data_IF_434481138204
#
_entry.id   IF_434481138204
#
_cell.length_a   1.000
_cell.length_b   1.000
_cell.length_c   1.000
_cell.angle_alpha   90.00
_cell.angle_beta   90.00
_cell.angle_gamma   90.00
#
_symmetry.space_group_name_H-M   'P 1'
#
loop_
_entity.id
_entity.type
_entity.pdbx_description
1 polymer ?
#
# COMPACT_ATOMS: atom_id res chain seq x y z
N UNK A 1 -3.32 15.56 6.43
CA UNK A 1 -3.45 14.55 6.59
C UNK A 1 -4.38 14.03 6.93
N UNK A 2 -5.54 13.17 6.51
CA UNK A 2 -6.30 12.48 6.84
C UNK A 2 -6.07 10.91 6.88
N UNK A 3 -5.93 9.56 7.77
CA UNK A 3 -5.40 8.35 8.40
C UNK A 3 -6.70 7.72 8.43
N UNK A 4 -7.05 6.74 7.81
CA UNK A 4 -8.31 5.66 7.94
C UNK A 4 -7.55 4.38 8.17
N UNK A 5 -7.93 3.95 9.08
CA UNK A 5 -7.61 2.51 9.54
C UNK A 5 -8.57 1.35 9.54
N UNK A 6 -8.62 0.25 9.57
CA UNK A 6 -9.56 -1.07 8.86
C UNK A 6 -10.08 -1.21 10.11
N UNK A 7 -10.31 -0.74 11.40
CA UNK A 7 -11.05 -0.99 12.38
C UNK A 7 -12.05 0.44 12.62
N UNK A 8 -11.80 1.19 11.35
CA UNK A 8 -13.18 2.26 11.54
C UNK A 8 -14.08 2.27 10.00
N UNK A 9 -15.08 2.77 10.30
CA UNK A 9 -15.77 2.99 8.74
C UNK A 9 -14.66 3.49 7.54
N UNK A 10 -15.06 3.13 6.70
CA UNK A 10 -14.29 3.71 5.17
C UNK A 10 -15.10 4.69 4.33
N UNK A 11 -14.90 6.09 4.05
CA UNK A 11 -15.01 6.76 3.48
C UNK A 11 -14.30 7.04 2.63
N UNK A 12 -13.68 6.70 1.32
CA UNK A 12 -12.40 7.23 0.51
C UNK A 12 -12.67 8.40 -0.54
N UNK A 13 -11.83 9.43 0.07
CA UNK A 13 -11.75 10.60 -0.75
C UNK A 13 -10.95 10.63 -2.03
N UNK A 14 -11.16 11.59 -3.12
CA UNK A 14 -11.07 12.04 -3.97
C UNK A 14 -9.01 11.53 -3.79
N UNK A 15 -9.05 12.55 -3.26
CA UNK A 15 -7.12 12.37 -3.22
C UNK A 15 -6.58 11.93 -2.25
N UNK A 16 -6.68 10.11 -2.21
CA UNK A 16 -6.37 8.63 -1.86
C UNK A 16 -5.19 8.13 -2.16
N UNK A 17 -4.40 7.29 -0.97
CA UNK A 17 -3.43 6.35 -1.22
C UNK A 17 -3.89 5.31 -0.19
N UNK A 18 -3.93 4.06 -0.62
CA UNK A 18 -4.20 2.70 -0.15
C UNK A 18 -2.57 2.32 -0.08
N UNK A 19 -2.30 1.93 1.52
CA UNK A 19 -0.80 1.28 1.63
C UNK A 19 -1.04 -0.25 1.54
N UNK A 20 -0.93 -1.34 0.43
CA UNK A 20 -1.03 -2.01 0.41
C UNK A 20 0.50 -3.10 0.34
N UNK A 21 0.08 -4.32 1.00
CA UNK A 21 1.85 -4.91 1.04
C UNK A 21 1.64 -5.94 2.53
N UNK A 22 2.47 -6.48 2.88
CA UNK A 22 2.57 -7.52 3.81
C UNK A 22 2.42 -6.60 5.31
N UNK A 23 1.53 -7.30 6.40
CA UNK A 23 1.04 -6.52 7.52
C UNK A 23 2.22 -7.79 8.32
N UNK A 24 2.39 -7.25 9.36
CA UNK A 24 3.11 -7.98 10.36
C UNK A 24 2.02 -9.23 11.18
N UNK A 25 2.91 -10.20 11.11
CA UNK A 25 2.00 -11.94 12.26
C UNK A 25 2.21 -11.65 13.95
N UNK A 26 2.75 -10.79 14.19
CA UNK A 26 2.69 -10.70 15.36
C UNK A 26 3.97 -9.19 16.27
N UNK A 27 3.20 -8.64 17.30
CA UNK A 27 3.31 -7.67 17.87
C UNK A 27 4.86 -7.15 18.08
N UNK A 28 5.45 -8.34 17.90
CA UNK A 28 7.29 -8.14 17.94
C UNK A 28 7.91 -7.47 16.54
N UNK A 29 6.73 -7.77 15.43
CA UNK A 29 7.38 -7.35 14.09
C UNK A 29 6.94 -6.00 13.55
N UNK A 30 7.62 -4.53 13.35
CA UNK A 30 7.26 -3.26 13.10
C UNK A 30 6.71 -3.54 11.70
N UNK A 31 5.63 -3.02 11.64
CA UNK A 31 5.15 -2.62 10.48
C UNK A 31 5.79 -1.29 10.00
N UNK A 32 5.87 -0.97 8.59
CA UNK A 32 6.02 -0.24 7.68
C UNK A 32 5.73 0.74 7.36
N UNK A 33 4.68 1.08 7.39
CA UNK A 33 3.28 1.95 6.92
C UNK A 33 3.39 3.01 8.66
N UNK A 34 3.88 3.12 9.44
CA UNK A 34 4.03 4.74 10.24
C UNK A 34 5.25 5.43 9.73
N UNK A 35 6.33 4.59 8.96
CA UNK A 35 7.84 5.11 8.08
C UNK A 35 6.70 5.40 6.57
N UNK A 36 5.93 5.08 6.40
CA UNK A 36 5.63 5.74 5.31
C UNK A 36 4.71 6.59 5.34
N UNK A 37 3.87 6.86 6.11
CA UNK A 37 2.94 7.85 6.82
C UNK A 37 4.07 9.60 7.10
N UNK A 38 5.42 8.86 7.66
CA UNK A 38 5.93 10.65 8.40
C UNK A 38 6.74 10.38 6.95
N UNK A 39 7.14 10.09 5.98
CA UNK A 39 7.03 10.76 4.35
C UNK A 39 5.97 10.74 3.98
N UNK A 40 5.40 10.71 3.92
CA UNK A 40 4.23 11.90 3.43
C UNK A 40 3.78 12.85 3.99
N UNK A 41 3.79 12.77 5.61
CA UNK A 41 3.98 13.85 6.25
C UNK A 41 4.72 15.17 5.98
N UNK A 42 6.52 14.33 5.57
CA UNK A 42 7.23 15.41 5.64
C UNK A 42 7.15 16.53 4.12
N UNK A 43 6.43 15.62 3.37
CA UNK A 43 5.98 16.03 1.73
C UNK A 43 4.81 16.91 2.07
N UNK A 44 3.97 16.92 3.22
CA UNK A 44 2.94 17.86 3.55
C UNK A 44 1.84 17.25 2.71
N UNK A 45 1.51 16.41 2.51
CA UNK A 45 0.58 15.20 2.15
C UNK A 45 -0.66 16.11 2.27
N UNK A 46 -1.62 16.52 1.49
CA UNK A 46 -2.96 16.78 2.29
C UNK A 46 -4.16 15.99 2.42
N UNK A 47 -4.04 14.98 1.45
CA UNK A 47 -5.16 13.70 0.89
C UNK A 47 -5.47 12.74 2.50
N UNK A 48 -5.94 11.55 1.95
CA UNK A 48 -5.97 10.48 2.84
C UNK A 48 -4.94 9.19 2.56
N UNK A 49 -4.87 8.89 3.86
CA UNK A 49 -3.88 7.80 3.10
C UNK A 49 -5.02 6.51 4.41
N UNK A 50 -4.93 5.55 3.59
CA UNK A 50 -6.05 4.20 4.20
C UNK A 50 -5.01 3.16 4.43
N UNK A 51 -5.08 3.07 5.89
CA UNK A 51 -4.16 1.91 6.38
C UNK A 51 -5.18 0.64 6.61
N UNK A 52 -4.76 -0.29 5.60
CA UNK A 52 -5.56 -1.83 5.85
C UNK A 52 -5.04 -2.90 7.05
N UNK A 53 -4.23 -1.74 8.14
CA UNK A 53 -3.94 -2.67 9.70
C UNK A 53 -5.04 -1.88 10.65
N UNK A 54 -5.45 -1.90 11.86
CA UNK A 54 -6.39 -1.61 12.35
C UNK A 54 -5.53 -0.31 13.26
N UNK A 55 -5.79 0.18 14.02
CA UNK A 55 -5.37 1.54 14.60
C UNK A 55 -5.22 0.59 15.95
N UNK A 56 -6.23 -0.08 16.64
CA UNK A 56 -6.13 -0.86 18.06
C UNK A 56 -6.12 -2.44 17.47
N UNK A 57 -5.47 -3.07 18.47
CA UNK A 57 -6.10 -5.07 18.44
C UNK A 57 -7.33 -5.46 18.75
N UNK A 58 -8.34 -4.34 18.66
CA UNK A 58 -9.22 -5.02 19.29
C UNK A 58 -10.25 -5.68 17.85
N UNK A 59 -11.23 -6.56 18.18
CA UNK A 59 -11.69 -6.95 17.53
C UNK A 59 -12.75 -6.66 15.88
N UNK A 60 -12.61 -6.94 15.03
CA UNK A 60 -13.47 -7.32 13.96
C UNK A 60 -13.58 -8.30 12.73
N UNK A 61 -14.72 -8.58 13.10
CA UNK A 61 -14.49 -9.96 12.04
C UNK A 61 -13.84 -9.66 10.66
N UNK A 62 -13.65 -11.32 10.31
CA UNK A 62 -12.66 -11.26 9.67
C UNK A 62 -13.43 -10.99 7.83
N UNK A 63 -14.60 -11.17 7.87
CA UNK A 63 -14.94 -10.90 6.47
C UNK A 63 -15.06 -9.34 6.51
N UNK A 64 -15.76 -8.45 7.79
CA UNK A 64 -15.51 -7.32 7.43
C UNK A 64 -14.25 -6.52 7.24
N UNK A 65 -13.27 -7.35 7.75
CA UNK A 65 -11.33 -6.91 7.28
C UNK A 65 -11.45 -6.76 5.74
N UNK A 66 -11.99 -7.99 5.16
CA UNK A 66 -11.78 -8.41 3.83
C UNK A 66 -12.67 -7.20 2.80
N UNK A 67 -14.19 -7.33 3.05
CA UNK A 67 -14.42 -6.05 2.83
C UNK A 67 -13.95 -4.86 2.59
N UNK A 68 -13.66 -4.33 3.86
CA UNK A 68 -13.20 -3.04 4.13
C UNK A 68 -11.56 -2.65 2.96
N UNK A 69 -10.93 -3.63 3.47
CA UNK A 69 -9.50 -3.58 2.20
C UNK A 69 -10.04 -3.64 0.55
N UNK A 70 -11.04 -4.34 0.18
CA UNK A 70 -11.43 -4.48 -1.17
C UNK A 70 -11.94 -3.44 -1.91
N UNK A 71 -12.98 -2.30 -0.76
CA UNK A 71 -13.70 -1.30 -1.18
C UNK A 71 -12.47 0.17 -1.37
N UNK A 72 -11.42 -0.10 0.09
CA UNK A 72 -10.45 1.04 -0.13
C UNK A 72 -9.44 0.68 -1.37
N UNK A 73 -9.17 -0.48 -1.81
CA UNK A 73 -8.24 -1.12 -2.80
C UNK A 73 -9.71 -0.51 -4.47
N UNK A 74 -10.15 -0.84 -4.27
CA UNK A 74 -11.14 -0.24 -5.62
C UNK A 74 -11.26 1.06 -5.63
N UNK A 75 -11.27 1.62 -4.75
CA UNK A 75 -11.82 3.06 -4.53
C UNK A 75 -10.49 4.11 -4.78
N UNK A 76 -9.68 4.35 -3.92
CA UNK A 76 -8.24 4.80 -3.93
C UNK A 76 -7.75 5.55 -5.18
N UNK A 77 -7.15 6.70 -5.24
CA UNK A 77 -6.83 7.45 -6.85
C UNK A 77 -5.40 6.61 -6.60
N UNK A 78 -4.36 5.99 -5.72
CA UNK A 78 -3.51 5.45 -5.63
C UNK A 78 -3.15 4.74 -5.11
N UNK A 79 -2.57 3.19 -5.47
CA UNK A 79 -2.23 2.31 -4.58
C UNK A 79 -0.89 1.72 -4.47
N UNK A 80 -0.39 1.99 -3.20
CA UNK A 80 0.98 1.78 -3.10
C UNK A 80 1.22 0.25 -3.18
N UNK A 81 2.16 -0.50 -3.67
CA UNK A 81 2.44 -1.91 -2.91
C UNK A 81 4.03 -1.87 -2.44
N UNK A 82 4.34 -1.91 -1.39
CA UNK A 82 5.48 -2.17 -0.61
C UNK A 82 5.62 -3.40 -0.10
N UNK A 83 6.44 -4.10 -0.63
CA UNK A 83 6.60 -5.52 -0.63
C UNK A 83 7.77 -5.74 0.08
N UNK A 84 8.23 -5.16 1.33
CA UNK A 84 9.72 -5.79 2.03
C UNK A 84 9.29 -7.05 2.86
N UNK A 85 9.36 -8.29 2.00
CA UNK A 85 8.42 -9.01 2.53
C UNK A 85 10.27 -9.96 3.09
N UNK A 86 9.47 -10.49 4.12
CA UNK A 86 10.43 -11.97 5.05
C UNK A 86 9.38 -13.23 5.04
N UNK A 87 10.08 -14.20 4.92
CA UNK A 87 9.17 -15.08 4.87
C UNK A 87 8.75 -16.10 6.13
N UNK A 88 9.01 -15.79 7.06
CA UNK A 88 9.33 -15.94 8.71
C UNK A 88 7.84 -14.83 9.25
N UNK A 89 8.01 -13.77 8.69
CA UNK A 89 6.74 -12.79 9.54
C UNK A 89 6.44 -11.77 8.96
N UNK A 90 6.59 -11.49 7.40
CA UNK A 90 5.89 -10.83 6.41
C UNK A 90 6.02 -11.34 5.21
N UNK A 91 5.60 -12.46 5.09
CA UNK A 91 5.99 -13.38 4.01
C UNK A 91 4.80 -13.00 2.53
N UNK A 92 3.93 -11.75 2.54
CA UNK A 92 2.91 -10.90 1.86
C UNK A 92 1.87 -11.95 0.59
N UNK A 93 1.62 -13.37 1.27
CA UNK A 93 1.09 -14.31 0.62
C UNK A 93 -0.42 -13.41 0.29
N UNK A 94 -1.22 -12.50 1.16
CA UNK A 94 -2.44 -11.96 0.52
C UNK A 94 -2.67 -10.97 -0.61
N UNK A 95 -1.14 -10.20 -0.35
CA UNK A 95 -0.55 -9.33 -1.08
C UNK A 95 -0.23 -9.71 -2.51
N UNK A 96 0.06 -10.95 -2.76
CA UNK A 96 0.28 -11.19 -4.23
C UNK A 96 -0.61 -11.13 -5.04
N UNK A 97 -1.98 -11.78 -4.26
CA UNK A 97 -3.25 -11.88 -5.23
C UNK A 97 -3.89 -10.34 -5.52
N UNK A 98 -3.51 -9.72 -4.66
CA UNK A 98 -4.22 -8.32 -4.52
C UNK A 98 -3.26 -7.58 -5.49
N UNK A 99 -1.94 -7.51 -5.67
CA UNK A 99 -1.18 -7.26 -6.70
C UNK A 99 -1.42 -7.63 -8.23
N UNK A 100 -1.35 -9.06 -8.20
CA UNK A 100 -1.85 -9.78 -9.48
C UNK A 100 -3.35 -9.29 -10.12
N UNK A 101 -4.05 -8.90 -9.00
CA UNK A 101 -5.53 -8.13 -9.25
C UNK A 101 -5.59 -6.92 -9.60
N UNK A 102 -4.42 -6.00 -9.48
CA UNK A 102 -4.26 -4.93 -10.00
C UNK A 102 -3.09 -4.65 -10.79
N UNK A 103 -2.25 -5.53 -11.11
CA UNK A 103 -1.00 -5.42 -11.95
C UNK A 103 -1.05 -4.47 -13.45
N UNK A 104 -1.94 -4.27 -13.95
CA UNK A 104 -2.29 -3.61 -14.82
C UNK A 104 -3.07 -2.16 -14.89
N UNK A 105 -3.33 -2.21 -13.85
CA UNK A 105 -4.16 -0.53 -13.20
C UNK A 105 -2.84 0.37 -13.26
N UNK A 106 -3.21 1.44 -13.89
CA UNK A 106 -1.98 2.41 -13.86
C UNK A 106 -1.81 3.06 -12.53
N UNK A 107 -3.23 2.93 -11.62
CA UNK A 107 -2.74 3.80 -9.96
C UNK A 107 -2.00 3.35 -9.53
N UNK A 108 -1.46 2.25 -9.83
CA UNK A 108 -0.49 1.19 -9.21
C UNK A 108 1.41 1.43 -8.62
N UNK A 109 1.67 1.93 -7.67
CA UNK A 109 3.08 1.68 -7.79
C UNK A 109 3.36 1.08 -7.14
N UNK A 110 4.94 0.30 -7.11
CA UNK A 110 5.28 -0.90 -6.89
C UNK A 110 6.67 -0.50 -6.42
N UNK A 111 7.18 -1.06 -5.24
CA UNK A 111 8.49 -1.11 -4.46
C UNK A 111 8.82 -2.01 -3.85
N UNK A 112 10.16 -2.76 -3.57
CA UNK A 112 10.76 -3.57 -2.39
C UNK A 112 11.77 -3.16 -2.51
N UNK A 113 12.09 -3.65 -0.71
CA UNK A 113 13.36 -3.25 -0.70
C UNK A 113 14.78 -4.62 -1.78
N UNK A 114 16.06 -3.79 -1.57
CA UNK A 114 16.79 -4.58 -3.07
C UNK A 114 17.16 -5.99 -2.68
N UNK A 115 17.03 -6.43 -0.90
CA UNK A 115 17.25 -8.09 -0.94
C UNK A 115 16.10 -8.53 -0.13
N UNK A 116 15.12 -8.00 -0.58
CA UNK A 116 13.30 -8.73 -0.40
C UNK A 116 13.35 -9.52 -1.47
N UNK A 117 13.44 -10.68 -0.62
CA UNK A 117 13.57 -12.44 -1.35
C UNK A 117 12.35 -12.25 -2.03
N UNK A 118 12.20 -13.17 -2.82
CA UNK A 118 10.84 -13.91 -3.98
C UNK A 118 9.86 -13.02 -4.51
N UNK A 119 10.69 -12.04 -4.75
CA UNK A 119 9.70 -10.04 -5.66
C UNK A 119 10.31 -10.32 -7.23
N UNK A 120 11.23 -11.30 -7.34
CA UNK A 120 11.40 -11.08 -9.26
C UNK A 120 10.28 -11.61 -10.13
N UNK A 121 9.23 -12.50 -9.48
CA UNK A 121 8.10 -12.09 -10.48
C UNK A 121 7.11 -11.08 -10.48
N UNK A 122 6.81 -10.39 -9.47
CA UNK A 122 6.04 -9.07 -9.23
C UNK A 122 7.26 -8.02 -10.02
N UNK A 123 8.20 -8.10 -9.93
CA UNK A 123 9.09 -7.12 -11.05
C UNK A 123 8.98 -7.54 -11.61
N UNK A 124 8.94 -8.53 -12.56
CA UNK A 124 8.46 -8.99 -13.60
C UNK A 124 7.26 -8.32 -14.56
N UNK A 125 6.33 -8.50 -13.74
CA UNK A 125 5.05 -8.30 -14.17
C UNK A 125 4.49 -6.95 -14.06
N UNK A 126 4.91 -6.49 -13.19
CA UNK A 126 5.17 -4.52 -12.97
C UNK A 126 5.67 -4.07 -14.48
N UNK A 127 6.78 -4.61 -14.51
CA UNK A 127 7.52 -4.11 -16.00
C UNK A 127 6.77 -4.77 -17.23
N UNK A 128 6.31 -5.43 -17.48
CA UNK A 128 5.11 -6.48 -18.38
C UNK A 128 4.30 -5.61 -18.68
N UNK A 129 3.55 -5.13 -17.49
CA UNK A 129 1.83 -4.89 -17.31
C UNK A 129 2.24 -3.21 -18.13
N UNK A 130 2.90 -2.44 -17.33
CA UNK A 130 3.23 -1.05 -17.18
C UNK A 130 3.94 -0.19 -17.57
N UNK A 131 5.58 -1.19 -18.08
CA UNK A 131 6.65 -0.49 -18.28
C UNK A 131 6.87 -0.25 -17.40
N UNK A 132 7.21 -0.30 -16.26
CA UNK A 132 7.57 0.58 -14.99
C UNK A 132 8.64 -0.24 -14.45
N UNK A 133 9.21 0.18 -13.62
CA UNK A 133 10.31 -0.57 -12.65
C UNK A 133 10.20 -0.44 -11.15
N UNK A 134 10.17 -1.27 -10.47
CA UNK A 134 10.21 -0.91 -9.05
C UNK A 134 10.92 -0.09 -8.06
N UNK A 135 9.88 0.81 -7.40
CA UNK A 135 11.39 1.53 -6.67
C UNK A 135 12.30 0.62 -5.38
N UNK A 136 13.33 0.82 -5.38
CA UNK A 136 13.56 -0.23 -4.44
C UNK A 136 13.95 0.60 -2.75
N UNK A 137 13.73 1.77 -2.34
CA UNK A 137 13.28 2.03 -0.96
C UNK A 137 12.03 3.23 -0.82
N UNK A 138 11.55 2.96 0.26
CA UNK A 138 10.27 3.59 0.47
C UNK A 138 10.05 4.84 0.24
N UNK A 139 10.71 5.82 0.82
CA UNK A 139 10.93 6.98 0.87
C UNK A 139 10.71 7.75 -0.91
N UNK A 140 11.31 7.09 -1.65
CA UNK A 140 11.39 7.05 -3.53
C UNK A 140 9.55 6.62 -3.33
N UNK A 141 9.10 5.86 -3.28
CA UNK A 141 8.09 5.39 -3.33
C UNK A 141 6.72 6.08 -2.71
N UNK A 142 7.47 6.28 -1.91
CA UNK A 142 6.23 7.31 -1.54
C UNK A 142 6.02 9.21 -1.88
N UNK A 143 6.84 9.59 -2.42
CA UNK A 143 7.37 10.83 -3.26
C UNK A 143 6.55 10.54 -4.59
N UNK A 144 7.00 9.26 -5.49
CA UNK A 144 6.14 8.83 -6.33
C UNK A 144 4.56 8.79 -6.07
N UNK A 145 4.12 8.42 -4.93
CA UNK A 145 2.69 8.79 -4.45
C UNK A 145 2.26 9.49 -4.34
N UNK A 146 2.90 10.56 -3.64
CA UNK A 146 2.61 11.63 -3.48
C UNK A 146 2.61 13.00 -5.05
N UNK A 147 3.62 12.41 -5.78
CA UNK A 147 3.75 13.16 -6.85
C UNK A 147 2.47 12.95 -8.21
N UNK A 148 2.14 11.63 -7.89
CA UNK A 148 0.62 11.05 -9.03
C UNK A 148 -0.28 10.96 -8.36
N UNK A 149 -0.33 11.66 -6.93
CA UNK A 149 -1.79 12.61 -6.58
C UNK A 149 -1.88 13.90 -6.60
N UNK A 150 -0.85 14.79 -6.74
CA UNK A 150 -0.79 15.90 -7.38
C UNK A 150 -1.38 15.94 -8.87
N UNK A 151 -0.95 15.09 -9.59
CA UNK A 151 -1.09 15.19 -11.16
C UNK A 151 -3.01 14.88 -11.53
N UNK A 152 -3.53 14.02 -10.50
CA UNK A 152 -4.30 13.82 -10.73
C UNK A 152 -5.75 14.96 -10.39
N UNK A 153 -5.19 15.93 -9.58
CA UNK A 153 -6.10 17.14 -9.39
C UNK A 153 -6.03 18.28 -10.19
N UNK A 154 -5.00 17.74 -11.80
CA UNK A 154 -5.36 18.60 -13.04
C UNK A 154 -5.92 18.38 -14.21
N UNK A 155 -6.81 17.00 -13.78
CA UNK A 155 -7.34 16.46 -14.97
C UNK A 155 -8.71 17.39 -14.78
#
# INVERSE_FOLDING_TARGET
MKISYSDKPLTVEMNSIFLAGPTPRSSEVKSWRPEAINYLEKLEYSGQVIVPERENWEGTDYIDQVEWENEGLNECSVIVFWVPRDLKTMPALTTNIEFGRFCQDTRILYGRPVNAPKNRYLDWLYKESLGREPIDDLEGLMTTAFLATCNWSLK
#
